data_IF_652700647021
#
_entry.id   IF_652700647021
#
_cell.length_a   1.000
_cell.length_b   1.000
_cell.length_c   1.000
_cell.angle_alpha   90.00
_cell.angle_beta   90.00
_cell.angle_gamma   90.00
#
_symmetry.space_group_name_H-M   'P 1'
#
loop_
_entity.id
_entity.type
_entity.pdbx_description
1 polymer ?
#
# COMPACT_ATOMS: atom_id res chain seq x y z
N UNK A 1 11.41 4.57 1.37
CA UNK A 1 10.08 3.60 1.54
C UNK A 1 9.07 5.18 1.62
N UNK A 2 8.48 5.52 0.30
CA UNK A 2 7.22 6.40 0.57
C UNK A 2 5.98 5.44 0.38
N UNK A 3 4.87 6.20 1.39
CA UNK A 3 3.62 6.41 1.81
C UNK A 3 2.33 7.67 1.77
N UNK A 4 1.57 7.17 0.84
CA UNK A 4 0.52 7.84 0.73
C UNK A 4 -0.86 6.98 1.16
N UNK A 5 -1.14 8.07 2.44
CA UNK A 5 -2.16 7.00 3.02
C UNK A 5 -3.61 7.89 2.44
N UNK A 6 -4.33 7.39 1.98
CA UNK A 6 -5.89 7.88 2.01
C UNK A 6 -7.09 7.00 2.06
N UNK A 7 -7.95 7.82 3.47
CA UNK A 7 -9.13 7.25 4.31
C UNK A 7 -10.38 7.50 2.93
N UNK A 8 -10.77 6.50 2.55
CA UNK A 8 -11.60 6.22 1.59
C UNK A 8 -13.14 6.01 2.20
N UNK A 9 -14.47 5.95 1.84
CA UNK A 9 -15.43 6.01 2.29
C UNK A 9 -15.49 4.23 1.80
N UNK A 10 -14.77 4.52 0.29
CA UNK A 10 -15.47 3.34 -1.06
C UNK A 10 -13.59 3.43 -1.67
N UNK A 11 -13.01 1.98 -1.28
CA UNK A 11 -11.93 1.67 -2.59
C UNK A 11 -12.25 0.13 -3.67
N UNK A 12 -12.01 0.36 -4.57
CA UNK A 12 -12.28 -0.41 -5.84
C UNK A 12 -11.19 -0.74 -6.87
N UNK A 13 -10.57 -1.76 -6.98
CA UNK A 13 -9.71 -2.24 -8.23
C UNK A 13 -10.24 -2.78 -8.98
N UNK A 14 -9.52 -2.90 -10.26
CA UNK A 14 -9.84 -4.24 -10.98
C UNK A 14 -8.44 -4.66 -11.58
N UNK A 15 -7.65 -5.76 -11.88
CA UNK A 15 -6.50 -5.79 -12.40
C UNK A 15 -7.12 -5.85 -14.10
N UNK A 16 -6.05 -4.80 -14.17
CA UNK A 16 -6.31 -4.84 -15.92
C UNK A 16 -4.87 -5.54 -17.06
N UNK A 17 -3.61 -5.02 -16.98
CA UNK A 17 -2.96 -5.44 -17.17
C UNK A 17 -1.57 -6.36 -16.04
N UNK A 18 -0.92 -7.38 -16.37
CA UNK A 18 -0.07 -8.21 -15.09
C UNK A 18 1.41 -7.49 -15.57
N UNK A 19 1.65 -6.97 -14.71
CA UNK A 19 3.47 -5.89 -14.81
C UNK A 19 4.15 -6.66 -14.75
N UNK A 20 4.30 -7.53 -13.56
CA UNK A 20 5.02 -8.66 -13.67
C UNK A 20 4.82 -10.13 -14.09
N UNK A 21 6.09 -10.53 -14.82
CA UNK A 21 6.17 -11.90 -15.97
C UNK A 21 5.81 -13.12 -15.05
N UNK A 22 6.46 -13.00 -13.90
CA UNK A 22 6.64 -14.24 -12.85
C UNK A 22 5.68 -14.14 -11.95
N UNK A 23 4.69 -13.07 -11.75
CA UNK A 23 3.41 -13.18 -11.00
C UNK A 23 2.03 -13.70 -10.74
N UNK A 24 1.73 -14.09 -10.60
CA UNK A 24 0.66 -15.59 -10.75
C UNK A 24 -0.57 -13.97 -11.25
N UNK A 25 -1.25 -14.89 -12.55
CA UNK A 25 -2.69 -14.03 -13.17
C UNK A 25 -3.28 -13.48 -11.81
N UNK A 26 -3.81 -12.48 -11.64
CA UNK A 26 -4.94 -11.93 -10.68
C UNK A 26 -6.14 -11.03 -11.52
N UNK A 27 -6.98 -12.00 -11.31
CA UNK A 27 -8.11 -11.25 -12.58
C UNK A 27 -8.98 -10.77 -11.41
N UNK A 28 -9.50 -11.01 -10.06
CA UNK A 28 -9.95 -10.92 -8.84
C UNK A 28 -10.31 -9.39 -8.83
N UNK A 29 -11.35 -8.50 -8.80
CA UNK A 29 -11.84 -7.13 -8.50
C UNK A 29 -11.81 -7.35 -6.93
N UNK A 30 -11.63 -6.02 -6.49
CA UNK A 30 -11.92 -5.86 -5.06
C UNK A 30 -12.52 -4.50 -4.58
N UNK A 31 -13.31 -4.46 -3.68
CA UNK A 31 -14.00 -3.50 -3.09
C UNK A 31 -14.15 -3.57 -1.66
N UNK A 32 -13.62 -2.42 -1.07
CA UNK A 32 -13.05 -2.39 0.27
C UNK A 32 -13.84 -1.03 0.64
N UNK A 33 -15.02 -1.09 2.07
CA UNK A 33 -15.21 0.18 2.33
C UNK A 33 -14.91 0.85 3.41
N UNK A 34 -14.98 1.65 3.92
CA UNK A 34 -14.72 2.78 5.31
C UNK A 34 -13.10 2.33 5.53
N UNK A 35 -11.92 2.41 5.03
CA UNK A 35 -10.81 1.52 5.12
C UNK A 35 -9.36 2.87 4.41
N UNK A 36 -8.51 2.62 5.47
CA UNK A 36 -7.39 3.34 4.92
C UNK A 36 -6.33 2.85 4.16
N UNK A 37 -6.42 3.44 2.91
CA UNK A 37 -5.82 2.84 1.80
C UNK A 37 -4.50 3.34 2.22
N UNK A 38 -3.24 2.57 2.27
CA UNK A 38 -1.83 2.59 2.03
C UNK A 38 -1.15 2.41 0.66
N UNK A 39 -0.85 3.70 -0.12
CA UNK A 39 -0.53 2.88 -1.30
C UNK A 39 1.53 3.82 -1.10
N UNK A 40 2.04 2.06 -0.77
CA UNK A 40 3.09 1.91 -0.47
C UNK A 40 4.10 1.99 -1.77
N UNK A 41 5.76 2.17 -2.03
CA UNK A 41 6.92 2.24 -2.38
C UNK A 41 7.83 1.93 -2.07
N UNK A 42 8.23 0.76 -2.39
CA UNK A 42 9.90 0.51 -1.62
C UNK A 42 10.33 0.77 -2.55
N UNK A 43 11.90 1.81 -2.11
CA UNK A 43 12.94 2.27 -2.66
C UNK A 43 13.94 1.52 -2.40
N UNK A 44 15.14 1.33 -3.26
CA UNK A 44 16.42 0.75 -2.90
C UNK A 44 16.95 0.66 -1.24
N UNK A 45 16.91 2.28 -1.18
CA UNK A 45 17.57 1.61 0.48
C UNK A 45 16.71 0.87 1.58
N UNK A 46 15.33 0.89 1.10
CA UNK A 46 15.13 -0.02 2.34
C UNK A 46 15.43 -1.59 2.32
N UNK A 47 16.03 -1.96 1.46
CA UNK A 47 16.27 -3.41 1.65
C UNK A 47 17.28 -3.63 2.62
N UNK A 48 18.18 -2.47 2.75
CA UNK A 48 19.45 -2.45 3.56
C UNK A 48 18.74 -2.52 5.51
N UNK A 49 17.84 -1.61 5.58
CA UNK A 49 17.32 -1.77 6.77
C UNK A 49 15.66 -2.14 6.56
N UNK A 50 15.56 -3.16 6.18
CA UNK A 50 14.09 -3.54 6.01
C UNK A 50 13.42 -4.01 7.90
N UNK A 51 13.59 -3.74 8.44
CA UNK A 51 13.24 -3.84 9.83
C UNK A 51 12.45 -2.53 10.56
N UNK A 52 13.41 -1.59 10.67
CA UNK A 52 13.27 0.16 11.06
C UNK A 52 12.18 0.18 10.04
N UNK A 53 12.11 0.18 8.76
CA UNK A 53 11.36 0.81 7.91
C UNK A 53 9.79 0.33 8.03
N UNK A 54 9.72 -1.83 8.02
CA UNK A 54 8.42 -2.17 7.99
C UNK A 54 7.91 -1.31 9.70
N UNK A 55 8.76 -1.22 10.85
CA UNK A 55 8.48 -0.88 11.86
C UNK A 55 7.43 0.88 11.68
N UNK A 56 7.76 1.54 11.04
CA UNK A 56 7.92 3.13 10.85
C UNK A 56 6.72 2.67 9.95
N UNK A 57 6.51 1.74 9.08
CA UNK A 57 5.09 1.73 8.32
C UNK A 57 4.03 1.21 8.88
N UNK A 58 4.17 0.40 9.80
CA UNK A 58 3.07 -0.20 10.63
C UNK A 58 2.78 1.28 11.78
N UNK A 59 3.66 1.58 12.65
CA UNK A 59 3.42 2.61 13.52
C UNK A 59 2.32 3.90 12.82
N UNK A 60 3.26 4.24 11.03
CA UNK A 60 1.88 5.14 10.53
C UNK A 60 0.60 4.61 10.42
N UNK A 61 0.27 3.27 9.68
CA UNK A 61 -1.01 2.74 9.35
C UNK A 61 -1.85 2.51 10.61
N UNK A 62 -1.09 2.50 11.73
CA UNK A 62 -2.30 2.50 13.36
C UNK A 62 -2.81 3.64 13.19
N UNK A 63 -1.13 4.76 13.33
CA UNK A 63 -1.98 5.93 13.75
C UNK A 63 -2.81 6.86 12.85
N UNK A 64 -2.58 6.33 11.67
CA UNK A 64 -4.02 7.05 10.26
C UNK A 64 -5.29 6.18 10.52
N UNK A 65 -5.39 5.02 10.91
CA UNK A 65 -6.35 4.29 11.25
C UNK A 65 -7.11 4.36 12.60
N UNK A 66 -6.76 4.83 13.35
CA UNK A 66 -7.04 5.48 14.96
C UNK A 66 -7.48 6.83 14.83
N UNK A 67 -6.82 7.67 13.70
CA UNK A 67 -7.45 9.03 13.55
C UNK A 67 -8.68 8.86 13.06
N UNK A 68 -9.07 7.79 12.21
CA UNK A 68 -9.98 8.06 10.59
C UNK A 68 -11.30 6.90 11.54
N UNK A 69 -10.93 6.10 12.56
CA UNK A 69 -12.15 5.30 13.57
C UNK A 69 -11.75 4.11 12.13
N UNK A 70 -10.85 3.78 11.95
CA UNK A 70 -11.46 2.32 11.17
C UNK A 70 -10.39 1.76 11.58
N UNK A 71 -10.65 -0.07 11.38
CA UNK A 71 -9.82 -1.10 11.70
C UNK A 71 -9.62 -1.80 10.50
N UNK A 72 -10.04 -1.23 8.87
CA UNK A 72 -9.72 -1.46 7.81
C UNK A 72 -8.83 -1.08 7.38
N UNK A 73 -7.71 -1.30 6.66
CA UNK A 73 -6.42 -0.88 6.43
C UNK A 73 -5.97 -1.81 4.85
N UNK A 74 -5.98 -1.30 3.99
CA UNK A 74 -5.96 -2.03 2.29
C UNK A 74 -4.22 -1.54 2.21
N UNK A 75 -3.32 -2.46 1.92
CA UNK A 75 -1.72 -2.22 0.94
C UNK A 75 -2.22 -2.76 0.14
N UNK A 76 -1.58 -1.44 -0.78
CA UNK A 76 -1.89 -1.24 -2.40
C UNK A 76 -0.29 -0.93 -2.40
N UNK A 77 0.35 -1.91 -3.48
CA UNK A 77 1.85 -0.87 -4.46
C UNK A 77 1.45 -0.30 -5.30
N UNK A 78 2.30 0.61 -5.28
CA UNK A 78 2.24 1.88 -6.47
C UNK A 78 3.58 2.51 -6.56
N UNK A 79 4.13 1.93 -7.83
CA UNK A 79 5.21 2.56 -8.58
C UNK A 79 5.72 3.65 -8.87
N UNK A 80 4.47 4.39 -8.05
CA UNK A 80 4.56 5.90 -9.08
C UNK A 80 5.00 7.18 -7.87
N UNK A 81 5.19 7.44 -6.89
CA UNK A 81 5.50 7.97 -5.97
C UNK A 81 6.75 8.38 -5.75
N UNK A 82 7.70 7.51 -5.97
CA UNK A 82 9.41 7.91 -6.65
C UNK A 82 10.04 7.42 -7.64
N UNK A 83 11.07 8.00 -7.92
CA UNK A 83 11.96 8.04 -9.29
C UNK A 83 12.65 6.27 -9.20
N UNK A 84 13.09 6.46 -7.43
CA UNK A 84 13.75 4.93 -7.28
C UNK A 84 12.73 3.78 -7.05
N UNK A 85 13.09 2.58 -7.26
CA UNK A 85 12.48 1.28 -7.45
C UNK A 85 13.23 0.08 -7.07
N UNK A 86 12.40 -0.48 -6.10
CA UNK A 86 13.22 -1.59 -5.55
C UNK A 86 12.53 -3.03 -5.77
#
# INVERSE_FOLDING_TARGET
MKLLMIYCERFAYKPVTKSLPDFPDVEEDGVFENALVAFIQTEETDTENAKPVETKLVKNLKWGAKKNNTRNVVLHSFAHLSESKA
#
